data_IF_348190768310
#
_entry.id   IF_348190768310
#
_cell.length_a   1.000
_cell.length_b   1.000
_cell.length_c   1.000
_cell.angle_alpha   90.00
_cell.angle_beta   90.00
_cell.angle_gamma   90.00
#
_symmetry.space_group_name_H-M   'P 1'
#
loop_
_entity.id
_entity.type
_entity.pdbx_description
1 polymer ?
#
# COMPACT_ATOMS: atom_id res chain seq x y z
N UNK A 1 14.09 8.40 -1.01
CA UNK A 1 13.80 6.78 -2.04
C UNK A 1 13.14 7.03 -3.11
N UNK A 2 13.72 7.04 -4.41
CA UNK A 2 12.91 6.85 -5.39
C UNK A 2 12.67 5.04 -5.52
N UNK A 3 11.47 4.41 -6.00
CA UNK A 3 11.07 3.16 -5.66
C UNK A 3 11.05 3.23 -7.56
N UNK A 4 11.81 2.17 -8.20
CA UNK A 4 11.89 2.07 -9.28
C UNK A 4 11.33 1.27 -10.21
N UNK A 5 10.20 0.51 -9.12
CA UNK A 5 9.33 -0.26 -9.55
C UNK A 5 8.40 0.11 -9.62
N UNK A 6 8.21 1.37 -8.93
CA UNK A 6 6.63 2.28 -9.17
C UNK A 6 6.37 2.98 -10.57
N UNK A 7 6.26 2.32 -11.39
CA UNK A 7 6.29 2.76 -12.75
C UNK A 7 4.62 3.93 -12.86
N UNK A 8 4.55 5.37 -12.45
CA UNK A 8 3.76 6.43 -12.03
C UNK A 8 3.05 6.75 -13.81
N UNK A 9 2.01 6.36 -14.31
CA UNK A 9 1.23 6.80 -15.23
C UNK A 9 0.19 7.54 -15.52
N UNK A 10 0.37 8.94 -16.22
CA UNK A 10 -1.02 9.99 -15.77
C UNK A 10 -1.29 10.15 -17.15
N UNK A 11 -3.02 9.34 -16.71
CA UNK A 11 -3.49 9.51 -17.80
C UNK A 11 -4.37 10.97 -18.15
N UNK A 12 -3.90 11.85 -19.16
CA UNK A 12 -5.27 13.36 -19.55
C UNK A 12 -6.24 12.72 -19.68
N UNK A 13 -6.94 11.88 -19.66
CA UNK A 13 -8.10 11.13 -20.87
C UNK A 13 -9.71 11.85 -19.28
N UNK A 14 -10.30 12.11 -19.45
CA UNK A 14 -11.67 12.00 -18.12
C UNK A 14 -12.11 10.57 -18.20
N UNK A 15 -12.18 10.05 -16.83
CA UNK A 15 -13.19 8.76 -16.28
C UNK A 15 -14.20 9.28 -15.45
N UNK A 16 -15.14 8.60 -16.40
CA UNK A 16 -16.31 8.63 -15.28
C UNK A 16 -16.84 7.63 -14.47
N UNK A 17 -16.81 7.84 -13.20
CA UNK A 17 -17.19 6.28 -12.49
C UNK A 17 -18.34 5.42 -13.02
N UNK A 18 -18.08 4.40 -13.33
CA UNK A 18 -19.91 3.46 -13.51
C UNK A 18 -20.89 3.23 -11.98
N UNK A 19 -19.83 2.90 -11.29
CA UNK A 19 -20.43 2.60 -9.86
C UNK A 19 -19.38 2.81 -8.54
N UNK A 20 -20.67 2.69 -7.85
CA UNK A 20 -19.63 3.33 -6.51
C UNK A 20 -20.83 2.07 -5.22
N UNK A 21 -18.98 1.56 -4.48
CA UNK A 21 -19.47 0.60 -3.34
C UNK A 21 -18.92 0.96 -2.29
N UNK A 22 -19.57 1.32 -1.25
CA UNK A 22 -19.81 2.11 0.26
C UNK A 22 -19.07 0.79 0.75
N UNK A 23 -17.88 1.13 2.01
CA UNK A 23 -17.33 0.18 3.04
C UNK A 23 -17.64 0.68 4.09
N UNK A 24 -18.51 0.69 5.13
CA UNK A 24 -17.93 1.10 6.16
C UNK A 24 -17.71 0.56 7.37
N UNK A 25 -17.30 -0.55 7.22
CA UNK A 25 -16.11 -0.91 8.17
C UNK A 25 -15.00 -1.55 7.72
N UNK A 26 -14.04 -0.50 7.17
CA UNK A 26 -12.61 -1.41 6.43
C UNK A 26 -11.51 -2.79 6.85
N UNK A 27 -11.97 -3.06 8.29
CA UNK A 27 -11.55 -4.45 8.87
C UNK A 27 -12.23 -5.41 8.49
N UNK A 28 -13.86 -5.42 8.82
CA UNK A 28 -14.79 -6.37 8.42
C UNK A 28 -14.29 -7.06 6.97
N UNK A 29 -14.86 -5.58 5.60
CA UNK A 29 -14.15 -5.74 4.35
C UNK A 29 -12.99 -6.28 3.78
N UNK A 30 -12.10 -6.50 5.37
CA UNK A 30 -9.92 -7.04 4.89
C UNK A 30 -10.56 -8.48 5.14
N UNK A 31 -11.03 -8.73 6.39
CA UNK A 31 -11.16 -9.83 7.13
C UNK A 31 -12.10 -10.92 6.11
N UNK A 32 -13.02 -10.22 5.36
CA UNK A 32 -13.87 -11.43 4.21
C UNK A 32 -13.01 -11.94 3.22
N UNK A 33 -11.63 -11.84 2.65
CA UNK A 33 -10.82 -11.86 2.22
C UNK A 33 -10.13 -12.98 2.39
N UNK A 34 -9.84 -14.30 1.57
CA UNK A 34 -9.64 -15.27 1.30
C UNK A 34 -7.86 -15.21 1.65
N UNK A 35 -6.76 -14.22 0.69
CA UNK A 35 -5.76 -14.11 0.20
C UNK A 35 -5.11 -12.87 1.06
N UNK A 36 -5.54 -12.29 2.00
CA UNK A 36 -4.98 -10.86 2.86
C UNK A 36 -4.48 -11.32 4.36
N UNK A 37 -3.26 -10.18 4.05
CA UNK A 37 -2.89 -10.45 5.73
C UNK A 37 -2.72 -8.86 6.06
N UNK A 38 -2.98 -8.89 6.88
CA UNK A 38 -2.74 -7.65 7.88
C UNK A 38 -1.74 -7.70 9.00
N UNK A 39 -0.87 -6.87 8.99
CA UNK A 39 -0.01 -6.58 10.01
C UNK A 39 0.14 -5.20 10.47
N UNK A 40 -0.42 -5.34 12.02
CA UNK A 40 0.26 -4.15 12.75
C UNK A 40 1.35 -3.56 13.01
N UNK A 41 2.19 -3.23 12.78
CA UNK A 41 3.26 -2.99 13.30
C UNK A 41 3.95 -1.68 14.18
N UNK A 42 4.48 -1.85 15.06
CA UNK A 42 4.90 -0.80 16.10
C UNK A 42 6.26 0.06 15.03
N UNK A 43 6.78 -0.55 14.49
CA UNK A 43 7.64 0.55 13.55
C UNK A 43 7.53 0.02 11.98
N UNK A 44 7.65 0.90 10.80
CA UNK A 44 7.16 0.46 9.34
C UNK A 44 8.48 0.66 8.96
N UNK A 45 9.18 1.15 9.21
CA UNK A 45 10.82 1.27 8.94
C UNK A 45 11.78 -0.40 8.61
N UNK A 46 12.31 -1.21 9.61
CA UNK A 46 12.20 -2.22 9.75
C UNK A 46 11.84 -3.48 8.39
N UNK A 47 10.48 -3.05 8.66
CA UNK A 47 9.81 -3.89 7.71
C UNK A 47 10.22 -3.41 5.88
N UNK A 48 9.75 -2.19 6.07
CA UNK A 48 10.33 -1.61 4.64
C UNK A 48 11.70 -1.80 4.07
N UNK A 49 12.65 -2.24 5.06
CA UNK A 49 13.86 -2.58 4.84
C UNK A 49 14.80 -3.67 4.47
N UNK A 50 13.82 -4.51 5.18
CA UNK A 50 13.78 -6.02 4.44
C UNK A 50 12.72 -6.12 3.19
N UNK A 51 12.06 -5.41 3.11
CA UNK A 51 10.82 -5.49 1.42
C UNK A 51 12.35 -5.53 0.48
N UNK A 52 12.68 -3.94 0.67
CA UNK A 52 14.19 -2.82 -0.16
C UNK A 52 14.65 -4.53 -0.53
N UNK A 53 15.12 -5.21 0.45
CA UNK A 53 16.26 -6.07 -0.10
C UNK A 53 15.60 -7.36 -0.55
N UNK A 54 14.61 -7.74 0.02
CA UNK A 54 13.61 -8.75 -0.72
C UNK A 54 13.73 -9.05 -2.33
N UNK A 55 13.52 -10.19 -3.23
CA UNK A 55 13.38 -10.37 -4.72
C UNK A 55 11.83 -9.92 -4.91
N UNK A 56 11.53 -9.26 -3.94
CA UNK A 56 10.20 -9.33 -4.58
C UNK A 56 9.93 -7.67 -4.95
N UNK A 57 9.55 -7.52 -6.23
CA UNK A 57 9.15 -6.37 -6.53
C UNK A 57 8.18 -5.63 -5.78
N UNK A 58 8.42 -5.09 -4.83
CA UNK A 58 6.80 -4.53 -3.88
C UNK A 58 7.38 -3.50 -3.76
N UNK A 59 6.56 -1.56 -4.05
CA UNK A 59 6.79 -0.49 -3.55
C UNK A 59 6.59 -0.40 -2.23
N UNK A 60 6.86 0.75 -1.63
CA UNK A 60 6.85 1.31 -0.45
C UNK A 60 5.92 2.97 -0.51
N UNK A 61 4.88 2.44 -0.40
CA UNK A 61 4.26 3.73 -0.75
C UNK A 61 3.66 4.77 0.52
N UNK A 62 3.67 6.19 0.32
CA UNK A 62 3.39 6.80 1.31
C UNK A 62 4.28 6.59 2.73
N UNK A 63 5.57 5.84 2.91
CA UNK A 63 6.35 6.22 4.09
C UNK A 63 6.59 7.40 5.20
N UNK A 64 6.06 8.55 4.35
CA UNK A 64 6.44 9.68 4.94
C UNK A 64 5.09 9.79 6.05
N UNK A 65 3.81 9.12 6.02
CA UNK A 65 3.60 9.29 6.78
C UNK A 65 3.83 7.85 8.20
N UNK A 66 4.91 7.37 8.02
CA UNK A 66 5.35 6.50 8.87
C UNK A 66 6.00 7.49 10.39
N UNK A 67 5.96 6.67 11.28
CA UNK A 67 6.49 7.68 12.45
C UNK A 67 8.07 7.73 12.39
N UNK A 68 9.19 8.54 12.77
CA UNK A 68 10.77 9.29 12.49
C UNK A 68 11.20 7.51 12.43
N UNK A 69 11.86 7.26 11.13
CA UNK A 69 13.20 6.47 11.39
C UNK A 69 13.48 6.46 12.85
N UNK A 70 13.95 5.27 13.56
CA UNK A 70 15.15 5.71 15.14
C UNK A 70 16.11 4.98 14.22
#
# INVERSE_FOLDING_TARGET
>A
MIDDCADYYVSFEEVKPIAVRRIDNILDELFERKNIELRILSNLWTFAEKVSKSSLNFSLIRMRNATTKE
#
